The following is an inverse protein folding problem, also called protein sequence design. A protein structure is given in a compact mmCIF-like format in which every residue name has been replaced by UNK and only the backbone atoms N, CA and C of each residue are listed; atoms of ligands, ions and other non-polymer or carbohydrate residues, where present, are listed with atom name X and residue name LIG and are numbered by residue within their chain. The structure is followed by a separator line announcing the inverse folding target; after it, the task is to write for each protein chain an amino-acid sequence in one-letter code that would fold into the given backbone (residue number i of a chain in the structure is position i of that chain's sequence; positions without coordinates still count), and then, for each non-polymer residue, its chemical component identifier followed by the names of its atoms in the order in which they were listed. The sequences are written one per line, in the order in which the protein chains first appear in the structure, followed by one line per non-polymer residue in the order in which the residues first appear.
data_IF_779374398818
#
_entry.id   IF_779374398818
#
_cell.length_a   1.000
_cell.length_b   1.000
_cell.length_c   1.000
_cell.angle_alpha   90.00
_cell.angle_beta   90.00
_cell.angle_gamma   90.00
#
_symmetry.space_group_name_H-M   'P 1'
#
loop_
_entity.id
_entity.type
_entity.pdbx_description
1 polymer ?
#
# COMPACT_ATOMS: atom_id res chain seq x y z
N UNK A 1 9.53 16.21 -7.20
CA UNK A 1 8.96 15.25 -5.72
C UNK A 1 8.71 14.11 -6.63
N UNK A 2 9.11 13.09 -7.80
CA UNK A 2 8.48 12.42 -8.42
C UNK A 2 9.53 11.36 -7.44
N UNK A 3 10.94 11.61 -7.15
CA UNK A 3 11.06 10.09 -6.11
C UNK A 3 10.46 9.97 -4.58
N UNK A 4 9.94 11.13 -4.14
CA UNK A 4 9.33 11.03 -3.17
C UNK A 4 7.53 10.32 -3.15
N UNK A 5 7.27 10.25 -4.18
CA UNK A 5 5.77 10.11 -4.78
C UNK A 5 6.80 7.89 -4.87
N UNK A 6 7.53 7.90 -5.56
CA UNK A 6 7.81 6.25 -6.18
C UNK A 6 8.26 5.95 -4.51
N UNK A 7 8.96 6.00 -3.66
CA UNK A 7 9.60 5.50 -2.26
C UNK A 7 8.13 5.19 -1.26
N UNK A 8 7.44 6.29 -1.19
CA UNK A 8 5.83 6.39 -0.92
C UNK A 8 5.27 5.23 -1.07
N UNK A 9 5.37 4.87 -2.96
CA UNK A 9 4.35 3.94 -3.46
C UNK A 9 5.13 2.29 -2.97
N UNK A 10 6.37 2.61 -2.76
CA UNK A 10 7.02 1.23 -2.36
C UNK A 10 6.46 0.99 -0.82
N UNK A 11 6.79 1.64 -0.36
CA UNK A 11 6.65 2.03 1.19
C UNK A 11 5.15 1.10 1.60
N UNK A 12 4.54 1.96 1.35
CA UNK A 12 3.22 1.71 1.29
C UNK A 12 3.07 -0.14 1.05
N UNK A 13 3.48 -0.28 -0.56
CA UNK A 13 2.93 -1.52 -1.33
C UNK A 13 4.05 -2.80 0.06
N UNK A 14 4.75 -2.64 0.47
CA UNK A 14 5.64 -3.11 1.71
C UNK A 14 4.80 -3.65 2.87
N UNK A 15 4.09 -2.22 3.55
CA UNK A 15 3.83 -2.51 4.66
C UNK A 15 2.78 -3.17 4.50
N UNK A 16 1.80 -2.99 3.38
CA UNK A 16 0.38 -3.52 3.23
C UNK A 16 0.94 -5.83 2.74
N UNK A 17 1.52 -5.60 2.14
CA UNK A 17 1.96 -7.13 2.22
C UNK A 17 2.32 -7.51 3.36
N UNK A 18 3.48 -7.27 4.46
CA UNK A 18 3.97 -7.32 5.93
C UNK A 18 2.51 -7.49 6.56
N UNK A 19 1.45 -7.01 6.34
CA UNK A 19 0.51 -6.46 7.11
C UNK A 19 -0.60 -7.76 6.73
N UNK A 20 -0.84 -8.30 5.78
CA UNK A 20 -1.46 -9.18 4.71
C UNK A 20 -1.02 -10.50 5.40
N UNK A 21 0.35 -10.90 5.37
CA UNK A 21 0.95 -11.78 6.02
C UNK A 21 0.98 -12.07 7.12
N UNK A 22 0.74 -10.88 7.93
CA UNK A 22 0.87 -11.00 9.45
C UNK A 22 -0.68 -11.75 9.82
N UNK A 23 -1.75 -11.93 9.04
CA UNK A 23 -3.18 -12.10 9.18
C UNK A 23 -3.09 -13.38 8.80
N UNK A 24 -2.07 -14.49 8.51
CA UNK A 24 -1.88 -15.71 8.16
C UNK A 24 -3.07 -16.20 7.41
N UNK A 25 -3.91 -15.34 6.67
CA UNK A 25 -4.56 -16.05 5.02
C UNK A 25 -4.34 -17.17 4.43
N UNK A 26 -2.94 -17.62 4.38
CA UNK A 26 -2.41 -19.21 3.68
C UNK A 26 -2.55 -20.22 4.38
N UNK A 27 -3.52 -20.15 5.73
CA UNK A 27 -4.29 -21.33 6.62
C UNK A 27 -5.55 -21.92 6.04
N UNK A 28 -5.74 -20.59 5.28
CA UNK A 28 -7.24 -21.20 4.04
C UNK A 28 -7.23 -22.35 2.74
N UNK A 29 -6.06 -22.55 2.53
CA UNK A 29 -5.91 -22.55 1.28
C UNK A 29 -4.80 -23.71 0.74
N UNK A 30 -5.01 -24.91 -0.16
CA UNK A 30 -4.65 -25.88 0.22
C UNK A 30 -3.25 -25.31 -0.46
N UNK A 31 -2.19 -26.65 -0.19
CA UNK A 31 -0.84 -26.98 -0.93
C UNK A 31 -0.53 -26.36 -2.15
N UNK A 32 -1.48 -26.96 -3.32
CA UNK A 32 -1.70 -26.60 -4.34
C UNK A 32 -2.03 -25.55 -5.07
N UNK A 33 -2.63 -24.74 -3.97
CA UNK A 33 -3.21 -23.46 -4.32
C UNK A 33 -2.35 -22.27 -4.09
N UNK A 34 -1.18 -22.93 -3.17
CA UNK A 34 -0.55 -21.47 -1.88
C UNK A 34 0.50 -20.65 -3.40
N UNK A 35 0.42 -21.01 -4.28
CA UNK A 35 1.24 -20.35 -5.58
C UNK A 35 0.40 -19.21 -6.25
N UNK A 36 -0.84 -19.52 -6.24
CA UNK A 36 -1.49 -18.43 -6.89
C UNK A 36 -2.47 -17.61 -5.85
N UNK A 37 -2.20 -17.58 -4.43
CA UNK A 37 -2.85 -17.51 -3.50
C UNK A 37 -1.97 -15.91 -3.54
N UNK A 38 -0.25 -16.48 -3.07
CA UNK A 38 0.55 -15.69 -2.91
C UNK A 38 0.75 -14.75 -4.28
N UNK A 39 0.55 -14.90 -5.38
CA UNK A 39 0.03 -13.67 -6.47
C UNK A 39 -0.58 -12.84 -6.26
N UNK A 40 -1.83 -13.43 -5.62
CA UNK A 40 -2.96 -12.49 -5.54
C UNK A 40 -2.75 -11.94 -4.94
N UNK A 41 -1.86 -11.65 -3.26
CA UNK A 41 -1.64 -11.60 -2.26
C UNK A 41 -0.60 -10.04 -2.71
N UNK A 42 0.08 -10.50 -3.47
CA UNK A 42 1.07 -9.37 -3.96
C UNK A 42 0.36 -8.35 -4.76
N UNK A 43 -0.76 -8.69 -5.43
CA UNK A 43 -1.46 -7.84 -6.69
C UNK A 43 -2.23 -7.12 -5.76
N UNK A 44 -3.25 -7.59 -4.97
CA UNK A 44 -3.51 -6.91 -3.86
C UNK A 44 -2.83 -5.82 -2.99
N UNK A 45 -2.10 -6.05 -2.63
CA UNK A 45 -0.66 -5.31 -2.06
C UNK A 45 -0.31 -3.94 -2.45
N UNK A 46 -0.49 -4.63 -4.09
CA UNK A 46 -0.23 -3.37 -4.85
C UNK A 46 -1.23 -2.33 -4.77
N UNK A 47 -2.04 -2.83 -5.36
CA UNK A 47 -3.06 -2.10 -5.48
C UNK A 47 -3.77 -1.70 -4.34
N UNK A 48 -3.67 -1.60 -2.94
CA UNK A 48 -3.94 -1.71 -1.84
C UNK A 48 -3.08 -0.36 -1.33
N UNK A 49 -1.90 -0.87 -1.62
CA UNK A 49 -0.54 0.21 -1.31
C UNK A 49 -0.70 1.57 -2.47
N UNK A 50 -0.84 1.16 -3.02
CA UNK A 50 -0.60 2.39 -4.01
C UNK A 50 -2.25 3.48 -3.21
N UNK A 51 -2.92 2.92 -3.21
CA UNK A 51 -4.46 3.86 -2.61
C UNK A 51 -4.03 4.32 -1.69
N UNK A 52 -3.28 3.43 -0.35
CA UNK A 52 -2.53 4.69 0.51
C UNK A 52 -1.77 5.53 0.41
N UNK A 53 -0.87 5.07 -0.36
CA UNK A 53 0.32 6.33 -0.69
C UNK A 53 -0.12 7.23 -1.42
N UNK A 54 -1.65 7.09 -2.09
CA UNK A 54 -2.17 8.45 -3.21
C UNK A 54 -2.87 9.25 -1.91
N UNK A 55 -3.71 8.39 -0.85
CA UNK A 55 -4.51 8.87 -0.27
C UNK A 55 -2.91 9.44 0.66
N UNK A 56 -2.35 8.98 1.12
CA UNK A 56 -1.07 9.85 2.06
C UNK A 56 -0.57 11.15 1.27
N UNK A 57 0.07 10.94 0.43
CA UNK A 57 0.59 12.68 -0.75
C UNK A 57 -0.46 13.67 -0.92
N UNK A 58 -1.99 13.07 -1.06
CA UNK A 58 -2.70 14.09 -1.38
C UNK A 58 -3.31 14.55 0.49
N UNK A 59 -3.28 14.00 1.12
CA UNK A 59 -3.50 14.48 2.38
C UNK A 59 -2.24 15.80 2.79
N UNK A 60 -0.81 15.04 2.60
CA UNK A 60 -0.31 16.37 2.95
C UNK A 60 -0.36 17.51 1.74
N UNK A 61 -0.43 16.92 0.74
CA UNK A 61 -0.53 18.71 -0.47
C UNK A 61 -2.21 19.24 0.24
N UNK A 62 -2.98 18.57 0.49
CA UNK A 62 -3.95 19.15 1.32
C UNK A 62 -3.72 20.25 2.44
N UNK A 63 -3.11 19.77 3.41
CA UNK A 63 -2.73 20.27 4.72
C UNK A 63 -1.92 21.37 4.40
N UNK A 64 -1.05 21.19 3.19
CA UNK A 64 0.29 22.44 2.40
C UNK A 64 -1.02 23.55 2.56
N UNK A 65 -1.42 23.16 1.36
CA UNK A 65 -2.61 23.98 0.69
C UNK A 65 -3.58 24.88 1.87
N UNK A 66 -3.98 24.00 2.71
CA UNK A 66 -4.44 24.86 3.99
C UNK A 66 -3.54 25.71 4.48
N UNK A 67 -2.52 25.30 5.32
CA UNK A 67 -1.81 26.56 5.54
C UNK A 67 -1.19 27.78 4.94
N UNK A 68 -1.10 27.77 3.28
CA UNK A 68 -1.03 28.50 2.66
C UNK A 68 -2.10 29.40 2.57
N UNK A 69 -3.56 29.02 2.78
CA UNK A 69 -4.42 29.94 2.91
C UNK A 69 -4.96 30.32 4.10
N UNK A 70 -4.34 30.24 5.45
CA UNK A 70 -4.54 30.75 6.72
C UNK A 70 -3.58 31.73 6.82
N UNK A 71 -2.55 31.73 5.89
CA UNK A 71 -1.48 32.76 6.07
C UNK A 71 -0.78 34.30 5.00
#
# INVERSE_FOLDING_TARGET
MAVVTIISHFFFITLVFISFQGLRLDYFFSKEKQGKFRLALVLFSVAIGYLASEFFLSFIDSIRNLLFLIK
#
